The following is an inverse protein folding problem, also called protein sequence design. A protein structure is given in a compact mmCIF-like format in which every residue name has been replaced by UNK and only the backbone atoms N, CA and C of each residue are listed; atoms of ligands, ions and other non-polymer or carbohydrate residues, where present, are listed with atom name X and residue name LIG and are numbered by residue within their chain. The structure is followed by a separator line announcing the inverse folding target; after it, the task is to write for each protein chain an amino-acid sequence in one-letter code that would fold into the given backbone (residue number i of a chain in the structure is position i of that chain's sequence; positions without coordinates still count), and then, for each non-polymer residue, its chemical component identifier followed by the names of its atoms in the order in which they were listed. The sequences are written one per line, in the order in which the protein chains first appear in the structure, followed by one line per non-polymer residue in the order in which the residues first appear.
data_IF_419715637498
#
_entry.id   IF_419715637498
#
_cell.length_a   1.000
_cell.length_b   1.000
_cell.length_c   1.000
_cell.angle_alpha   90.00
_cell.angle_beta   90.00
_cell.angle_gamma   90.00
#
_symmetry.space_group_name_H-M   'P 1'
#
loop_
_entity.id
_entity.type
_entity.pdbx_description
1 polymer ?
#
# COMPACT_ATOMS: atom_id res chain seq x y z
N UNK A 1 3.02 15.46 -5.51
CA UNK A 1 4.32 14.40 -6.08
C UNK A 1 4.29 13.30 -6.34
N UNK A 2 3.36 13.01 -6.47
CA UNK A 2 3.16 11.28 -6.44
C UNK A 2 3.80 11.01 -7.30
N UNK A 3 5.42 9.72 -7.55
CA UNK A 3 6.09 9.35 -8.26
C UNK A 3 5.73 9.14 -9.78
N UNK A 4 6.64 9.92 -10.79
CA UNK A 4 6.10 10.00 -11.76
C UNK A 4 5.98 7.95 -12.80
N UNK A 5 5.23 8.11 -13.80
CA UNK A 5 5.03 6.68 -14.45
C UNK A 5 6.51 6.26 -14.71
N UNK A 6 7.44 6.90 -14.84
CA UNK A 6 9.07 7.05 -15.26
C UNK A 6 9.39 6.28 -13.59
N UNK A 7 9.29 6.68 -12.22
CA UNK A 7 9.95 6.25 -11.39
C UNK A 7 9.14 4.69 -11.25
N UNK A 8 8.29 4.74 -11.18
CA UNK A 8 7.47 3.36 -11.34
C UNK A 8 8.28 1.92 -12.18
N UNK A 9 8.32 2.59 -13.44
CA UNK A 9 8.75 1.97 -14.29
C UNK A 9 10.24 1.49 -14.15
N UNK A 10 11.36 2.48 -13.66
CA UNK A 10 12.45 2.10 -13.38
C UNK A 10 13.01 1.40 -12.33
N UNK A 11 12.02 1.68 -11.14
CA UNK A 11 11.95 0.73 -9.85
C UNK A 11 11.57 -0.58 -10.30
N UNK A 12 10.59 -0.82 -11.04
CA UNK A 12 10.23 -2.20 -11.30
C UNK A 12 11.44 -3.05 -12.58
N UNK A 13 12.10 -2.12 -13.65
CA UNK A 13 12.80 -2.70 -14.62
C UNK A 13 14.43 -2.56 -13.72
N UNK A 14 14.48 -2.15 -12.34
CA UNK A 14 15.56 -2.35 -11.69
C UNK A 14 15.42 -3.39 -10.60
N UNK A 15 13.94 -4.92 -10.55
CA UNK A 15 14.15 -5.09 -9.65
C UNK A 15 14.27 -6.95 -10.10
N UNK A 16 15.63 -6.97 -8.88
CA UNK A 16 15.79 -7.88 -8.56
C UNK A 16 15.07 -9.46 -7.94
N UNK A 17 14.73 -9.87 -9.23
CA UNK A 17 13.75 -11.41 -8.87
C UNK A 17 14.00 -12.46 -7.44
N UNK A 18 15.55 -12.22 -7.29
CA UNK A 18 16.28 -13.27 -6.52
C UNK A 18 15.94 -12.46 -4.79
N UNK A 19 15.91 -10.89 -5.18
CA UNK A 19 15.93 -10.20 -4.14
C UNK A 19 13.75 -10.27 -3.07
N UNK A 20 13.23 -10.57 -4.14
CA UNK A 20 11.68 -11.20 -3.85
C UNK A 20 12.21 -12.41 -2.72
N UNK A 21 12.32 -13.26 -3.43
CA UNK A 21 12.78 -14.91 -3.38
C UNK A 21 13.51 -14.73 -1.95
N UNK A 22 14.31 -14.17 -1.64
CA UNK A 22 14.92 -13.81 -0.57
C UNK A 22 14.12 -13.32 0.75
N UNK A 23 13.42 -12.14 0.50
CA UNK A 23 12.45 -11.73 1.43
C UNK A 23 11.26 -11.91 1.56
N UNK A 24 10.55 -12.57 0.48
CA UNK A 24 9.09 -13.08 0.37
C UNK A 24 8.10 -12.76 1.72
N UNK A 25 8.97 -13.56 3.40
CA UNK A 25 8.27 -13.56 4.00
C UNK A 25 7.75 -11.80 4.50
N UNK A 26 8.78 -11.30 4.69
CA UNK A 26 8.91 -9.86 4.91
C UNK A 26 8.00 -8.73 4.43
N UNK A 27 8.52 -9.14 2.84
CA UNK A 27 7.83 -8.57 1.73
C UNK A 27 5.82 -8.94 1.99
N UNK A 28 5.77 -10.22 2.10
CA UNK A 28 4.29 -10.95 2.40
C UNK A 28 3.48 -9.85 3.61
N UNK A 29 4.07 -10.23 4.84
CA UNK A 29 3.92 -9.03 5.86
C UNK A 29 4.08 -8.13 5.76
N UNK A 30 5.04 -6.78 5.18
CA UNK A 30 4.66 -5.52 4.98
C UNK A 30 3.32 -5.45 4.26
N UNK A 31 2.86 -5.90 3.32
CA UNK A 31 1.87 -5.86 2.43
C UNK A 31 1.00 -6.35 2.89
N UNK A 32 0.56 -7.50 3.95
CA UNK A 32 -0.77 -7.90 4.63
C UNK A 32 -0.88 -7.02 5.61
N UNK A 33 0.34 -6.52 6.13
CA UNK A 33 0.13 -5.14 7.38
C UNK A 33 -0.88 -4.01 6.75
N UNK A 34 0.06 -3.42 5.36
CA UNK A 34 -0.88 -2.43 5.23
C UNK A 34 -1.63 -2.22 3.99
N UNK A 35 -2.27 -3.94 3.71
CA UNK A 35 -3.24 -3.39 2.72
C UNK A 35 -4.36 -4.53 3.54
N UNK A 36 -4.23 -4.64 4.80
CA UNK A 36 -5.28 -4.99 5.43
C UNK A 36 -5.61 -4.62 6.89
N UNK A 37 -4.51 -4.71 7.36
CA UNK A 37 -4.51 -3.89 8.82
C UNK A 37 -4.89 -2.14 9.02
N UNK A 38 -3.83 -1.33 7.97
CA UNK A 38 -3.77 -0.30 7.68
C UNK A 38 -5.82 0.23 7.49
N UNK A 39 -6.39 -0.45 6.43
CA UNK A 39 -7.89 0.04 5.82
C UNK A 39 -8.83 -0.25 7.13
N UNK A 40 -8.06 -1.84 7.65
CA UNK A 40 -9.42 -2.20 8.76
C UNK A 40 -9.28 -1.15 9.95
N UNK A 41 -8.06 -0.75 10.58
CA UNK A 41 -7.88 0.26 11.39
C UNK A 41 -8.62 0.90 11.01
N UNK A 42 -8.29 1.84 9.56
CA UNK A 42 -9.11 3.26 9.13
C UNK A 42 -10.88 3.11 9.52
N UNK A 43 -11.02 2.32 9.19
CA UNK A 43 -12.61 1.67 9.60
C UNK A 43 -13.10 1.86 10.91
N UNK A 44 -12.20 0.97 11.80
CA UNK A 44 -12.49 1.25 12.89
C UNK A 44 -12.44 2.32 13.37
N UNK A 45 -11.67 3.19 13.26
CA UNK A 45 -11.32 4.50 13.74
C UNK A 45 -12.13 5.62 13.26
N UNK A 46 -12.82 5.59 12.59
CA UNK A 46 -13.47 6.33 11.46
C UNK A 46 -14.95 6.04 12.10
N UNK A 47 -15.43 4.75 12.37
CA UNK A 47 -16.66 4.56 12.56
C UNK A 47 -16.92 4.68 14.27
N UNK A 48 -15.65 4.13 15.23
CA UNK A 48 -15.97 4.21 16.56
C UNK A 48 -14.95 5.63 17.43
N UNK A 49 -14.25 5.94 16.85
CA UNK A 49 -13.28 6.83 17.68
C UNK A 49 -13.39 8.63 16.93
N UNK A 50 -14.08 8.47 15.74
CA UNK A 50 -14.07 9.96 14.99
C UNK A 50 -14.90 9.41 14.38
N UNK A 51 -16.28 9.43 14.57
CA UNK A 51 -17.43 8.81 14.28
C UNK A 51 -17.92 10.04 12.40
N UNK A 52 -17.78 9.49 11.71
CA UNK A 52 -18.37 9.81 10.48
C UNK A 52 -19.47 9.40 9.99
N UNK A 53 -20.83 10.49 9.97
CA UNK A 53 -22.21 10.28 9.61
C UNK A 53 -22.21 9.85 7.93
N UNK A 54 -22.13 10.40 7.82
CA UNK A 54 -21.89 10.78 6.49
C UNK A 54 -21.50 9.55 5.32
N UNK A 55 -22.15 8.62 5.45
CA UNK A 55 -21.56 7.23 4.66
C UNK A 55 -20.70 7.67 3.11
N UNK A 56 -20.73 8.72 2.51
CA UNK A 56 -19.82 9.15 1.72
C UNK A 56 -18.66 9.32 1.91
N UNK A 57 -18.61 10.34 3.11
CA UNK A 57 -17.12 10.91 3.35
C UNK A 57 -16.25 9.71 4.30
N UNK A 58 -17.25 8.69 4.74
CA UNK A 58 -16.51 7.75 5.67
C UNK A 58 -16.02 6.34 4.26
N UNK A 59 -16.83 6.40 3.27
CA UNK A 59 -16.18 5.48 2.17
C UNK A 59 -14.82 6.38 1.30
N UNK A 60 -15.17 7.54 1.02
CA UNK A 60 -13.79 7.83 0.52
C UNK A 60 -12.57 8.36 1.83
N UNK A 61 -12.95 8.56 3.03
CA UNK A 61 -11.82 8.12 3.62
C UNK A 61 -10.86 7.37 3.77
N UNK A 62 -12.04 5.83 4.11
CA UNK A 62 -11.22 4.06 4.22
C UNK A 62 -10.39 4.02 3.08
N UNK A 63 -10.62 4.43 1.64
CA UNK A 63 -10.35 4.47 0.48
C UNK A 63 -9.32 4.62 0.27
N UNK A 64 -8.92 5.96 0.81
CA UNK A 64 -7.44 7.06 0.67
C UNK A 64 -6.95 6.20 1.35
N UNK A 65 -7.02 5.54 2.76
CA UNK A 65 -5.41 4.39 3.36
C UNK A 65 -5.87 3.26 2.72
N UNK A 66 -6.40 2.96 1.45
CA UNK A 66 -6.19 1.90 0.76
C UNK A 66 -5.06 2.09 0.14
N UNK A 67 -4.20 3.04 -0.48
CA UNK A 67 -3.25 3.67 -1.18
C UNK A 67 -2.03 2.24 -0.89
N UNK A 68 -1.49 1.79 -1.74
CA UNK A 68 -0.31 1.31 -1.61
C UNK A 68 0.72 2.13 -1.27
N UNK A 69 2.03 0.86 -0.97
CA UNK A 69 3.30 1.99 0.02
C UNK A 69 3.53 3.31 -1.22
N UNK A 70 3.99 3.96 -0.42
CA UNK A 70 4.74 5.63 -0.81
C UNK A 70 6.04 5.05 -1.54
N UNK A 71 6.06 5.76 -3.13
CA UNK A 71 7.39 5.67 -3.48
C UNK A 71 8.49 6.22 -3.09
N UNK A 72 8.11 7.46 -2.25
CA UNK A 72 9.07 8.44 -1.66
C UNK A 72 9.69 8.04 -0.35
N UNK A 73 9.50 6.59 0.02
CA UNK A 73 10.02 5.67 0.84
C UNK A 73 11.50 4.87 0.13
N UNK A 74 11.16 4.83 -0.60
CA UNK A 74 12.48 4.06 -2.29
C UNK A 74 13.37 5.65 -2.47
N UNK A 75 12.88 6.48 -2.48
CA UNK A 75 14.11 7.44 -2.61
C UNK A 75 14.29 7.87 -1.00
N UNK A 76 14.51 8.20 -0.38
CA UNK A 76 14.82 8.22 1.13
C UNK A 76 15.86 6.78 1.50
N UNK A 77 15.31 5.25 1.31
CA UNK A 77 16.18 4.45 1.54
C UNK A 77 17.22 4.89 0.65
N UNK A 78 17.10 4.65 -0.20
CA UNK A 78 18.41 5.44 -1.51
C UNK A 78 19.46 6.11 -1.10
N UNK A 79 18.92 7.17 -0.10
CA UNK A 79 19.55 8.45 0.40
C UNK A 79 20.33 7.30 1.47
N UNK A 80 19.56 6.88 2.42
CA UNK A 80 19.91 6.60 3.50
C UNK A 80 21.21 5.08 3.68
N UNK A 81 21.74 4.30 2.53
CA UNK A 81 21.94 3.23 2.25
C UNK A 81 21.43 2.17 2.79
N UNK A 82 20.37 2.44 2.96
CA UNK A 82 19.73 1.10 3.84
C UNK A 82 19.03 0.58 2.59
N UNK A 83 18.37 -1.21 2.21
CA UNK A 83 18.81 -1.48 1.35
C UNK A 83 17.77 -1.62 0.66
N UNK A 84 17.90 -0.81 -1.09
CA UNK A 84 17.22 -0.46 -1.94
C UNK A 84 16.56 -1.41 -3.00
N UNK A 85 17.19 -2.89 -2.63
CA UNK A 85 16.62 -3.61 -3.45
C UNK A 85 15.05 -3.63 -3.11
N UNK A 86 15.45 -4.69 -1.50
CA UNK A 86 14.13 -4.57 -0.53
C UNK A 86 12.86 -3.76 -0.82
N UNK A 87 13.53 -2.12 -0.90
CA UNK A 87 12.16 -1.48 -1.34
C UNK A 87 11.56 -1.11 -2.36
N UNK A 88 12.06 -1.51 -3.23
CA UNK A 88 12.02 -1.66 -4.78
C UNK A 88 10.84 -2.86 -4.54
N UNK A 89 11.36 -4.15 -4.55
CA UNK A 89 10.59 -4.87 -3.95
C UNK A 89 9.17 -5.21 -3.23
N UNK A 90 9.13 -4.39 -2.22
CA UNK A 90 8.12 -4.10 -1.67
C UNK A 90 6.92 -3.54 -2.28
N UNK A 91 7.68 -1.82 -2.78
CA UNK A 91 6.47 -1.57 -3.86
C UNK A 91 5.98 -2.39 -4.74
N UNK A 92 6.78 -2.88 -5.87
CA UNK A 92 6.26 -3.41 -6.72
C UNK A 92 5.47 -4.48 -6.64
N UNK A 93 5.31 -5.48 -5.52
CA UNK A 93 4.79 -6.39 -4.85
C UNK A 93 3.50 -5.74 -4.24
N UNK A 94 3.73 -4.89 -3.90
CA UNK A 94 2.32 -4.12 -3.19
C UNK A 94 1.52 -3.57 -3.80
N UNK A 95 2.16 -2.87 -4.73
CA UNK A 95 1.02 -1.88 -6.32
C UNK A 95 0.51 -3.70 -7.03
N UNK A 96 1.46 -4.60 -7.33
CA UNK A 96 0.59 -5.83 -7.32
C UNK A 96 -0.59 -6.04 -6.95
N UNK A 97 -0.70 -6.50 -5.55
CA UNK A 97 -1.43 -6.72 -4.86
C UNK A 97 -2.40 -6.02 -4.53
N UNK A 98 -2.23 -4.76 -4.66
CA UNK A 98 -3.19 -3.56 -4.79
C UNK A 98 -4.34 -3.73 -5.63
N UNK A 99 -3.91 -4.05 -6.96
CA UNK A 99 -4.85 -4.54 -7.42
C UNK A 99 -6.35 -5.65 -7.19
N UNK A 100 -5.68 -6.37 -6.80
CA UNK A 100 -6.81 -7.25 -5.96
C UNK A 100 -7.58 -6.49 -4.62
N UNK A 101 -6.55 -6.03 -4.17
CA UNK A 101 -7.09 -5.60 -2.24
C UNK A 101 -8.08 -4.28 -2.68
N UNK A 102 -7.96 -3.50 -3.19
CA UNK A 102 -8.80 -2.19 -3.55
C UNK A 102 -9.65 -2.73 -4.33
N UNK A 103 -10.18 -3.81 -5.38
CA UNK A 103 -11.29 -4.31 -5.39
C UNK A 103 -11.90 -4.88 -4.45
N UNK A 104 -11.39 -5.60 -3.52
CA UNK A 104 -11.86 -6.09 -2.25
C UNK A 104 -12.33 -5.08 -1.44
N UNK A 105 -11.39 -3.76 -1.48
CA UNK A 105 -11.95 -3.04 -0.09
C UNK A 105 -13.12 -2.04 -0.99
N UNK A 106 -13.18 -2.17 -2.61
CA UNK A 106 -14.01 -1.30 -2.54
C UNK A 106 -15.93 -2.00 -2.47
N UNK A 107 -15.69 -3.27 -2.50
CA UNK A 107 -16.98 -4.22 -2.45
C UNK A 107 -17.59 -3.91 -0.81
N UNK A 108 -16.37 -4.20 -0.05
CA UNK A 108 -16.76 -3.74 1.39
C UNK A 108 -17.25 -2.61 1.89
N UNK A 109 -16.90 -1.43 1.20
CA UNK A 109 -16.95 -0.01 1.69
C UNK A 109 -18.22 -0.02 1.25
N UNK A 110 -18.72 -0.56 -0.08
CA UNK A 110 -19.91 -0.35 -0.79
C UNK A 110 -20.80 -1.01 -0.34
N UNK A 111 -20.38 -2.19 0.54
CA UNK A 111 -22.10 -3.15 1.83
C UNK A 111 -22.63 -2.63 2.40
N UNK A 112 -21.26 -1.58 3.06
CA UNK A 112 -21.31 -0.40 4.61
C UNK A 112 -21.93 0.99 3.66
N UNK A 113 -21.92 1.33 2.81
CA UNK A 113 -22.62 2.55 2.64
C UNK A 113 -23.52 2.18 1.89
#
# INVERSE_FOLDING_TARGET
MMGSPLMLLAVGAGLNISAIRKDRLLLALSAFIKLIIVPLLSLVVFTYLIPITEKEVLGVAVLTYCFPSALSTHVLVKKYGSDHEFSAASITVSTILSLFTISLWIYIVSAIL
#
